data_IF_312361396742
#
_entry.id   IF_312361396742
#
_cell.length_a   1.000
_cell.length_b   1.000
_cell.length_c   1.000
_cell.angle_alpha   90.00
_cell.angle_beta   90.00
_cell.angle_gamma   90.00
#
_symmetry.space_group_name_H-M   'P 1'
#
loop_
_entity.id
_entity.type
_entity.pdbx_description
1 polymer ?
#
# COMPACT_ATOMS: atom_id res chain seq x y z
N UNK A 1 -17.34 2.31 -5.91
CA UNK A 1 -15.91 3.10 -5.34
C UNK A 1 -16.53 3.33 -3.83
N UNK A 2 -17.72 4.30 -3.64
CA UNK A 2 -18.36 3.69 -2.44
C UNK A 2 -18.09 2.53 -1.37
N UNK A 3 -17.96 2.68 0.07
CA UNK A 3 -17.60 1.78 0.77
C UNK A 3 -16.83 0.29 0.53
N UNK A 4 -15.45 0.94 -0.12
CA UNK A 4 -14.44 0.20 -0.74
C UNK A 4 -13.59 -0.09 0.39
N UNK A 5 -12.69 -0.96 0.92
CA UNK A 5 -11.41 -1.47 1.94
C UNK A 5 -10.44 -0.30 1.15
N UNK A 6 -10.40 0.67 2.23
CA UNK A 6 -8.81 1.60 1.87
C UNK A 6 -8.19 0.29 2.58
N UNK A 7 -7.06 0.07 2.02
CA UNK A 7 -5.82 -1.03 2.17
C UNK A 7 -4.80 -0.20 2.33
N UNK A 8 -4.09 -0.13 3.36
CA UNK A 8 -2.88 0.65 3.64
C UNK A 8 -1.57 -0.06 3.59
N UNK A 9 -0.37 -0.13 3.10
CA UNK A 9 0.19 -1.68 2.62
C UNK A 9 1.37 -1.29 3.83
N UNK A 10 2.27 -1.00 4.46
CA UNK A 10 3.40 -1.35 5.12
C UNK A 10 4.02 0.45 5.39
N UNK A 11 2.97 0.77 5.88
CA UNK A 11 3.33 2.91 6.03
C UNK A 11 3.86 2.48 7.72
N UNK A 12 4.82 1.99 7.50
CA UNK A 12 5.45 1.92 9.35
C UNK A 12 6.68 2.60 8.89
N UNK A 13 7.58 3.33 9.97
CA UNK A 13 8.74 4.17 10.14
C UNK A 13 9.91 3.88 9.68
N UNK A 14 10.06 2.11 8.95
CA UNK A 14 11.34 1.51 8.87
C UNK A 14 11.42 2.28 7.29
N UNK A 15 10.55 2.71 6.48
CA UNK A 15 10.58 2.86 4.69
C UNK A 15 11.06 4.30 4.94
N UNK A 16 10.87 5.02 6.38
CA UNK A 16 11.75 6.58 5.97
C UNK A 16 13.54 6.45 6.71
N UNK A 17 13.99 4.98 6.81
CA UNK A 17 15.49 4.81 7.12
C UNK A 17 16.36 5.62 6.24
N UNK A 18 17.23 5.76 6.27
CA UNK A 18 18.44 6.12 4.89
C UNK A 18 18.65 5.55 4.52
N UNK A 19 18.78 4.17 4.49
CA UNK A 19 19.34 3.38 3.66
C UNK A 19 18.27 3.36 2.14
N UNK A 20 17.41 3.84 1.97
CA UNK A 20 16.41 3.56 1.19
C UNK A 20 16.73 4.38 0.06
N UNK A 21 17.58 5.85 0.59
CA UNK A 21 17.81 6.43 -0.70
C UNK A 21 17.06 7.24 -0.85
N UNK A 22 16.71 7.84 -1.98
CA UNK A 22 15.68 9.17 -2.81
C UNK A 22 14.60 8.05 -2.72
N UNK A 23 13.33 8.62 -2.84
CA UNK A 23 12.25 8.32 -3.35
C UNK A 23 11.40 9.32 -4.45
N UNK A 24 10.68 8.63 -5.06
CA UNK A 24 9.31 9.41 -5.74
C UNK A 24 8.00 10.13 -4.43
N UNK A 25 7.61 10.73 -5.00
CA UNK A 25 6.22 11.16 -4.58
C UNK A 25 6.31 11.81 -3.05
N UNK A 26 7.22 12.55 -3.14
CA UNK A 26 7.16 13.22 -1.81
C UNK A 26 6.24 13.46 -0.80
N UNK A 27 4.83 13.62 -1.55
CA UNK A 27 3.50 14.46 -0.63
C UNK A 27 3.00 13.08 -0.55
N UNK A 28 3.13 11.51 -0.96
CA UNK A 28 2.78 10.40 -0.83
C UNK A 28 1.86 10.12 0.80
N UNK A 29 2.26 10.65 1.98
CA UNK A 29 1.74 10.43 3.09
C UNK A 29 0.51 11.31 3.19
N UNK A 30 0.89 13.05 2.58
CA UNK A 30 -0.68 13.53 2.23
C UNK A 30 -1.72 13.22 1.80
N UNK A 31 -1.07 12.62 1.01
CA UNK A 31 -2.77 11.95 -0.05
C UNK A 31 -3.23 10.45 1.14
N UNK A 32 -2.69 10.43 1.36
CA UNK A 32 -3.06 9.31 2.40
C UNK A 32 -3.52 9.69 3.47
N UNK A 33 -2.87 10.69 3.89
CA UNK A 33 -4.38 11.26 5.27
C UNK A 33 -5.58 11.98 4.47
N UNK A 34 -5.55 12.69 3.52
CA UNK A 34 -6.56 13.19 2.67
C UNK A 34 -7.81 11.73 2.30
N UNK A 35 -7.09 10.29 2.06
CA UNK A 35 -7.76 9.46 1.96
C UNK A 35 -8.44 8.97 3.39
N UNK A 36 -7.77 8.91 4.34
CA UNK A 36 -8.01 8.29 5.62
C UNK A 36 -8.73 9.02 6.34
N UNK A 37 -8.87 10.55 6.27
CA UNK A 37 -9.93 11.36 6.33
C UNK A 37 -11.19 11.46 5.96
N UNK A 38 -11.30 11.00 4.99
CA UNK A 38 -12.65 10.71 4.20
C UNK A 38 -13.22 9.58 4.59
N UNK A 39 -12.69 8.34 4.46
CA UNK A 39 -12.96 6.97 4.90
C UNK A 39 -13.11 7.21 5.87
N UNK A 40 -12.71 7.69 7.25
CA UNK A 40 -13.31 7.94 8.71
C UNK A 40 -14.18 8.90 8.94
N UNK A 41 -14.31 9.70 7.97
CA UNK A 41 -15.54 10.68 8.03
C UNK A 41 -16.91 10.00 7.90
N UNK A 42 -16.67 9.33 6.80
CA UNK A 42 -17.91 8.42 5.83
C UNK A 42 -18.37 7.07 6.90
N UNK A 43 -17.61 6.31 7.55
CA UNK A 43 -17.36 5.34 8.50
C UNK A 43 -17.08 3.72 7.50
N UNK A 44 -16.44 4.10 6.30
CA UNK A 44 -16.03 3.14 5.53
C UNK A 44 -14.86 2.58 5.77
N UNK A 45 -15.17 0.96 5.67
CA UNK A 45 -13.79 0.04 6.25
C UNK A 45 -12.17 0.64 6.25
N UNK A 46 -11.15 0.91 6.80
CA UNK A 46 -9.96 1.20 6.87
C UNK A 46 -9.24 -0.22 7.75
N UNK A 47 -8.38 -0.71 6.64
CA UNK A 47 -7.46 -2.09 6.88
C UNK A 47 -6.19 -1.47 6.42
N UNK A 48 -5.20 -1.76 7.74
CA UNK A 48 -4.02 -1.85 7.63
C UNK A 48 -3.06 -3.04 7.63
N UNK A 49 -2.05 -2.86 6.51
CA UNK A 49 -1.03 -4.23 6.31
C UNK A 49 0.37 -3.80 7.08
N UNK A 50 0.69 -4.81 8.27
CA UNK A 50 2.12 -3.83 8.80
C UNK A 50 3.19 -5.75 8.25
N UNK A 51 4.26 -4.84 7.84
CA UNK A 51 5.56 -5.97 7.28
C UNK A 51 6.02 -6.34 9.03
N UNK A 52 6.05 -7.56 9.36
CA UNK A 52 7.12 -8.17 10.12
C UNK A 52 8.27 -8.93 9.25
N UNK A 53 9.13 -8.45 8.81
CA UNK A 53 10.15 -9.34 8.55
C UNK A 53 10.76 -10.13 9.50
N UNK A 54 11.07 -11.41 8.78
CA UNK A 54 11.73 -12.36 9.69
C UNK A 54 13.70 -11.76 9.28
N UNK A 55 13.75 -11.30 8.30
CA UNK A 55 15.29 -11.26 8.25
C UNK A 55 15.96 -10.18 9.59
N UNK A 56 17.04 -10.23 9.94
CA UNK A 56 17.44 -9.85 11.28
C UNK A 56 18.29 -8.95 10.49
N UNK A 57 18.42 -8.37 9.44
CA UNK A 57 18.61 -6.95 8.98
C UNK A 57 18.03 -5.83 8.76
N UNK A 58 16.35 -6.26 8.76
CA UNK A 58 15.48 -5.82 8.02
C UNK A 58 15.18 -4.29 9.23
N UNK A 59 14.78 -3.13 8.41
CA UNK A 59 13.97 -2.00 9.93
C UNK A 59 12.63 -2.45 10.01
N UNK A 60 11.76 -3.44 9.03
CA UNK A 60 10.62 -4.05 9.39
C UNK A 60 10.62 -4.95 10.51
N UNK A 61 12.06 -5.67 11.01
CA UNK A 61 11.89 -6.48 12.05
C UNK A 61 10.59 -6.12 13.34
N UNK A 62 9.87 -7.15 14.08
CA UNK A 62 9.40 -6.92 15.35
C UNK A 62 10.10 -6.53 15.95
N UNK A 63 9.32 -5.43 17.48
CA UNK A 63 10.24 -5.21 18.54
C UNK A 63 11.16 -4.37 18.49
N UNK A 64 10.95 -3.18 17.53
CA UNK A 64 12.16 -2.26 17.30
C UNK A 64 11.16 -1.17 16.90
N UNK A 65 11.62 0.32 17.15
CA UNK A 65 11.02 1.62 17.01
C UNK A 65 10.46 1.86 15.18
N UNK A 66 11.33 0.82 14.57
CA UNK A 66 10.89 1.09 13.03
C UNK A 66 9.95 0.90 12.14
N UNK A 67 9.75 -0.42 13.31
CA UNK A 67 8.47 -1.64 12.92
C UNK A 67 6.80 -0.67 13.26
N UNK A 68 6.77 0.31 13.74
CA UNK A 68 5.90 1.06 14.48
C UNK A 68 5.29 1.57 13.15
N UNK A 69 4.28 1.75 12.92
CA UNK A 69 3.19 2.72 12.10
C UNK A 69 3.80 4.16 12.49
N UNK A 70 4.02 4.83 10.94
CA UNK A 70 3.95 6.22 10.84
C UNK A 70 2.84 6.97 11.57
N UNK A 71 3.37 8.01 11.83
CA UNK A 71 1.76 8.37 12.92
C UNK A 71 0.74 9.23 11.33
N UNK A 72 1.26 9.52 10.48
CA UNK A 72 0.20 9.96 9.21
C UNK A 72 -0.63 8.59 8.97
N UNK A 73 -0.34 7.26 9.42
CA UNK A 73 -0.79 6.75 8.92
C UNK A 73 -1.32 5.56 9.78
N UNK A 74 -1.18 6.04 10.85
CA UNK A 74 -1.57 4.86 12.43
C UNK A 74 -2.84 4.74 12.69
N UNK A 75 -3.15 3.03 12.65
CA UNK A 75 -4.42 2.42 12.87
C UNK A 75 -5.54 3.55 13.81
N UNK A 76 -6.53 3.47 13.49
CA UNK A 76 -7.58 3.72 14.81
C UNK A 76 -7.73 2.59 15.91
N UNK A 77 -8.47 3.15 16.68
CA UNK A 77 -8.76 1.54 17.35
C UNK A 77 -10.49 0.68 16.90
N UNK A 78 -10.15 0.01 16.59
CA UNK A 78 -11.44 -0.73 15.37
C UNK A 78 -10.55 -1.45 13.95
N UNK A 79 -9.86 -0.66 13.89
CA UNK A 79 -9.17 -0.69 12.30
C UNK A 79 -8.49 -2.13 12.45
N UNK A 80 -8.52 -2.76 11.39
CA UNK A 80 -8.10 -4.58 11.32
C UNK A 80 -6.62 -3.91 11.13
N UNK A 81 -5.73 -5.01 12.03
CA UNK A 81 -4.75 -4.43 11.37
C UNK A 81 -3.70 -6.40 10.54
N UNK A 82 -3.52 -6.13 9.60
CA UNK A 82 -2.63 -7.53 9.31
C UNK A 82 -1.38 -7.31 9.24
N UNK A 83 -1.21 -8.59 10.24
CA UNK A 83 0.84 -8.63 9.77
C UNK A 83 0.82 -9.53 8.77
N UNK A 84 2.04 -9.36 7.97
CA UNK A 84 2.30 -10.05 6.87
C UNK A 84 3.68 -10.62 7.18
N UNK A 85 4.71 -11.95 7.05
CA UNK A 85 5.69 -11.78 6.40
C UNK A 85 6.51 -11.38 5.05
N UNK A 86 5.78 -11.89 4.53
CA UNK A 86 6.27 -11.67 2.51
C UNK A 86 5.61 -10.36 2.14
N UNK A 87 6.26 -10.27 1.28
CA UNK A 87 5.93 -9.32 0.05
C UNK A 87 4.07 -8.70 -0.22
N UNK A 88 3.59 -10.03 -0.23
CA UNK A 88 1.82 -10.04 -0.58
C UNK A 88 1.38 -10.17 0.74
N UNK A 89 0.14 -9.61 0.23
CA UNK A 89 -0.78 -9.08 1.73
C UNK A 89 -1.63 -10.20 2.47
N UNK A 90 -1.41 -11.14 0.84
CA UNK A 90 -2.43 -12.45 1.13
C UNK A 90 -2.20 -13.51 1.70
N UNK A 91 -0.48 -13.10 1.64
CA UNK A 91 0.22 -14.90 1.74
C UNK A 91 0.39 -15.07 3.12
N UNK A 92 -0.70 -16.68 3.56
CA UNK A 92 -0.71 -16.65 4.99
C UNK A 92 -1.25 -15.73 5.66
N UNK A 93 -2.10 -14.62 5.52
CA UNK A 93 -2.51 -13.29 6.43
C UNK A 93 -4.15 -13.46 7.03
N UNK A 94 -4.92 -14.35 6.03
CA UNK A 94 -6.48 -14.48 6.09
C UNK A 94 -7.20 -13.57 5.60
N UNK A 95 -6.29 -12.42 4.89
CA UNK A 95 -6.68 -11.07 3.91
C UNK A 95 -7.99 -11.30 3.93
N UNK A 96 -8.10 -12.34 2.55
CA UNK A 96 -8.79 -12.49 2.13
C UNK A 96 -10.02 -13.21 2.55
N UNK A 97 -9.83 -14.02 3.24
CA UNK A 97 -11.56 -14.75 4.15
C UNK A 97 -11.75 -13.75 4.90
N UNK A 98 -10.96 -12.96 5.83
CA UNK A 98 -11.52 -11.67 6.21
C UNK A 98 -12.32 -10.58 5.12
N UNK A 99 -12.07 -10.03 4.52
CA UNK A 99 -12.75 -9.61 3.17
C UNK A 99 -13.62 -10.22 2.45
N UNK A 100 -13.68 -11.02 2.24
CA UNK A 100 -15.13 -12.00 1.65
C UNK A 100 -15.94 -12.28 3.00
N UNK A 101 -15.66 -12.55 4.12
CA UNK A 101 -16.55 -12.46 5.50
C UNK A 101 -17.43 -11.04 5.56
N UNK A 102 -16.69 -10.02 5.44
CA UNK A 102 -16.84 -8.66 5.26
C UNK A 102 -17.65 -8.10 4.44
N UNK A 103 -17.96 -9.14 3.32
CA UNK A 103 -18.96 -8.77 2.06
C UNK A 103 -18.23 -7.44 0.84
N UNK A 104 -16.64 -7.67 1.58
CA UNK A 104 -15.84 -6.64 0.51
C UNK A 104 -15.53 -7.49 -0.98
N UNK A 105 -16.11 -6.72 -1.51
CA UNK A 105 -15.61 -6.88 -2.67
C UNK A 105 -14.74 -5.85 -3.79
N UNK A 106 -14.44 -4.72 -2.98
CA UNK A 106 -13.58 -3.90 -3.70
C UNK A 106 -12.52 -3.02 -2.86
N UNK A 107 -11.39 -3.05 -3.01
CA UNK A 107 -10.50 -2.16 -2.96
C UNK A 107 -10.00 -0.70 -3.29
N UNK A 108 -8.90 -0.12 -2.42
CA UNK A 108 -8.42 1.26 -2.36
C UNK A 108 -7.09 1.03 -1.96
N UNK A 109 -6.44 0.91 -2.54
CA UNK A 109 -4.54 0.40 -2.20
C UNK A 109 -3.55 1.78 -2.33
N UNK A 110 -3.15 1.51 -1.11
CA UNK A 110 -2.08 2.80 -1.15
C UNK A 110 -0.65 2.23 -0.46
N UNK A 111 0.29 3.07 -0.29
CA UNK A 111 1.19 2.83 0.56
C UNK A 111 2.59 2.06 0.02
N UNK A 112 3.45 0.94 0.51
CA UNK A 112 4.99 1.36 0.28
C UNK A 112 5.14 -0.33 0.04
N UNK A 113 6.25 -0.69 -0.81
CA UNK A 113 7.02 -0.06 -1.88
C UNK A 113 6.04 -0.10 -2.80
N UNK A 114 5.77 1.00 -4.07
CA UNK A 114 5.22 0.58 -5.56
C UNK A 114 5.42 -0.61 -5.43
N UNK A 115 6.79 -1.53 -6.47
CA UNK A 115 7.36 -2.07 -7.38
C UNK A 115 7.56 -3.58 -6.34
N UNK A 116 7.05 -3.26 -4.90
CA UNK A 116 7.34 -4.65 -4.48
C UNK A 116 5.78 -5.23 -3.34
N UNK A 117 6.02 -5.19 -2.01
CA UNK A 117 4.95 -4.91 -1.38
C UNK A 117 3.20 -4.76 -2.03
N UNK A 118 3.25 -3.44 -2.94
CA UNK A 118 1.89 -2.70 -3.09
C UNK A 118 1.57 -3.53 -4.51
N UNK A 119 2.73 -3.63 -5.59
CA UNK A 119 2.23 -4.11 -6.57
C UNK A 119 2.26 -6.00 -6.79
N UNK A 120 2.94 -6.41 -5.68
CA UNK A 120 2.37 -8.12 -5.65
C UNK A 120 1.09 -8.52 -4.71
N UNK A 121 0.81 -7.49 -3.73
CA UNK A 121 -0.79 -7.44 -3.68
C UNK A 121 -1.92 -7.32 -4.36
N UNK A 122 -1.21 -6.26 -5.00
CA UNK A 122 -2.73 -5.50 -6.27
C UNK A 122 -2.81 -6.66 -7.08
N UNK A 123 -1.66 -7.27 -7.49
CA UNK A 123 -1.80 -8.35 -8.93
C UNK A 123 -2.35 -9.69 -8.35
N UNK A 124 -2.14 -10.18 -6.45
CA UNK A 124 -2.89 -10.76 -6.33
C UNK A 124 -4.87 -10.32 -5.71
N UNK A 125 -4.69 -9.70 -5.02
CA UNK A 125 -6.00 -8.86 -5.64
C UNK A 125 -6.98 -9.21 -6.72
N UNK A 126 -6.35 -8.91 -8.08
CA UNK A 126 -7.01 -8.74 -9.19
C UNK A 126 -7.07 -10.37 -9.57
N UNK A 127 -6.20 -10.66 -9.59
CA UNK A 127 -6.41 -12.16 -9.50
C UNK A 127 -7.67 -13.18 -8.48
N UNK A 128 -7.92 -12.78 -7.69
CA UNK A 128 -9.02 -13.01 -6.44
C UNK A 128 -10.29 -12.43 -6.91
N UNK A 129 -10.51 -11.65 -7.69
CA UNK A 129 -10.87 -11.55 -8.12
C UNK A 129 -12.00 -9.98 -7.68
N UNK A 130 -11.45 -9.33 -6.87
CA UNK A 130 -11.55 -8.01 -6.01
C UNK A 130 -11.60 -6.68 -7.62
N UNK A 131 -12.18 -5.77 -7.24
CA UNK A 131 -12.56 -4.77 -8.12
C UNK A 131 -11.06 -3.68 -7.31
N UNK A 132 -10.43 -3.62 -7.71
CA UNK A 132 -9.22 -3.17 -7.11
C UNK A 132 -8.87 -1.71 -7.50
N UNK A 133 -8.67 -0.22 -7.06
CA UNK A 133 -8.36 0.49 -7.09
C UNK A 133 -6.81 0.91 -6.39
N UNK A 134 -5.67 1.62 -7.52
CA UNK A 134 -4.26 1.42 -7.45
C UNK A 134 -3.89 3.00 -7.04
N UNK A 135 -3.84 3.90 -5.75
CA UNK A 135 -3.75 5.36 -5.57
C UNK A 135 -2.29 5.60 -5.99
N UNK A 136 -2.07 6.28 -7.23
CA UNK A 136 -0.74 6.35 -7.66
C UNK A 136 0.16 7.45 -7.10
N UNK A 137 -0.38 8.19 -6.80
CA UNK A 137 0.47 9.86 -5.60
C UNK A 137 0.02 9.23 -3.85
N UNK A 138 -0.72 8.04 -3.90
CA UNK A 138 -0.10 7.71 -2.45
C UNK A 138 0.60 6.75 -2.56
N UNK A 139 1.29 6.08 -3.37
CA UNK A 139 2.38 5.23 -3.22
C UNK A 139 3.54 5.63 -3.42
N UNK A 140 4.63 5.14 -3.15
CA UNK A 140 6.05 5.55 -3.97
C UNK A 140 6.79 4.44 -3.30
N UNK A 141 8.29 4.70 -4.19
CA UNK A 141 9.25 3.38 -4.03
C UNK A 141 10.92 4.22 -4.15
N UNK A 142 11.91 3.67 -4.58
CA UNK A 142 13.21 4.31 -4.39
C UNK A 142 13.72 4.11 -5.83
N UNK A 143 14.66 4.45 -6.11
CA UNK A 143 15.72 4.05 -7.50
C UNK A 143 16.58 2.86 -7.44
N UNK A 144 17.12 2.16 -8.04
CA UNK A 144 17.35 0.67 -8.24
C UNK A 144 18.16 0.69 -9.35
N UNK A 145 18.97 -0.48 -9.31
CA UNK A 145 19.81 -1.40 -10.25
C UNK A 145 18.55 -2.13 -11.09
N UNK A 146 18.39 -1.58 -12.42
CA UNK A 146 17.77 -2.85 -12.99
C UNK A 146 19.15 -3.74 -13.53
N UNK A 147 18.42 -5.07 -13.77
CA UNK A 147 19.16 -6.40 -14.28
C UNK A 147 20.44 -6.48 -14.98
N UNK A 148 20.18 -5.39 -15.85
CA UNK A 148 21.71 -5.09 -16.60
C UNK A 148 22.52 -4.11 -15.86
N UNK A 149 22.28 -3.76 -14.51
CA UNK A 149 22.93 -3.12 -13.51
C UNK A 149 23.08 -1.41 -14.51
N UNK A 150 22.21 -1.38 -14.51
CA UNK A 150 21.51 0.25 -15.00
C UNK A 150 20.76 1.18 -14.09
N UNK A 151 21.28 2.25 -13.55
CA UNK A 151 20.51 2.79 -12.34
C UNK A 151 19.28 3.56 -13.45
N UNK A 152 18.13 3.02 -12.50
CA UNK A 152 16.72 3.60 -13.03
C UNK A 152 15.89 4.46 -11.71
N UNK A 153 15.65 5.39 -11.70
CA UNK A 153 15.07 6.78 -11.34
C UNK A 153 13.68 5.92 -10.20
N UNK A 154 13.41 6.63 -9.07
CA UNK A 154 12.17 6.12 -8.29
C UNK A 154 10.74 6.08 -9.23
N UNK A 155 10.84 7.59 -9.76
CA UNK A 155 10.42 7.51 -10.89
C UNK A 155 9.65 6.92 -12.10
N UNK A 156 10.91 6.16 -12.33
CA UNK A 156 10.73 5.22 -13.48
C UNK A 156 10.40 3.73 -13.18
N UNK A 157 10.89 3.52 -12.06
CA UNK A 157 10.59 2.18 -11.49
C UNK A 157 9.00 2.54 -10.98
N UNK A 158 8.41 3.67 -10.36
CA UNK A 158 7.43 3.88 -10.13
C UNK A 158 6.12 3.58 -11.12
N UNK A 159 6.66 4.24 -12.13
CA UNK A 159 5.58 4.84 -13.94
C UNK A 159 5.75 3.13 -14.30
N UNK A 160 7.00 2.24 -14.35
CA UNK A 160 6.77 1.08 -15.20
C UNK A 160 5.60 0.06 -14.14
N UNK A 161 6.13 -0.04 -12.66
CA UNK A 161 5.37 -1.07 -11.44
C UNK A 161 3.55 0.00 -12.25
N UNK A 162 3.15 0.57 -12.02
CA UNK A 162 1.40 1.18 -12.28
C UNK A 162 1.28 0.32 -14.06
N UNK A 163 2.28 0.81 -14.94
CA UNK A 163 1.78 0.55 -16.05
C UNK A 163 1.83 -1.57 -16.19
N UNK A 164 2.04 -2.15 -15.25
CA UNK A 164 2.12 -3.37 -15.26
C UNK A 164 0.95 -3.65 -14.70
N UNK A 165 0.62 -3.10 -13.76
CA UNK A 165 -0.84 -3.08 -13.41
C UNK A 165 -1.81 -2.80 -13.27
N UNK A 166 -2.24 -1.36 -14.65
CA UNK A 166 -3.14 -0.95 -14.77
C UNK A 166 -3.52 -1.41 -16.12
N UNK A 167 -5.50 -1.47 -16.01
CA UNK A 167 -5.96 -2.35 -17.03
C UNK A 167 -6.14 -3.96 -16.90
N UNK A 168 -5.15 -4.60 -16.42
CA UNK A 168 -4.97 -5.91 -15.81
C UNK A 168 -5.66 -6.43 -14.20
N UNK A 169 -5.14 -5.85 -13.77
CA UNK A 169 -4.73 -6.11 -12.27
C UNK A 169 -6.07 -5.20 -11.36
N UNK A 170 -5.82 -3.90 -11.47
CA UNK A 170 -6.34 -2.43 -11.26
C UNK A 170 -6.91 -1.45 -11.93
N UNK A 171 -7.70 -0.76 -11.21
CA UNK A 171 -7.76 0.62 -12.13
C UNK A 171 -6.57 1.91 -11.42
N UNK A 172 -5.35 2.16 -11.62
CA UNK A 172 -4.47 3.33 -11.46
C UNK A 172 -5.44 4.66 -11.06
N UNK A 173 -5.38 5.16 -10.49
CA UNK A 173 -6.08 6.44 -10.35
C UNK A 173 -5.60 7.34 -9.11
N UNK A 174 -5.23 8.57 -9.27
CA UNK A 174 -5.13 10.04 -8.64
C UNK A 174 -5.66 9.56 -7.07
N UNK A 175 -5.35 10.12 -6.07
CA UNK A 175 -6.05 10.91 -4.32
C UNK A 175 -7.29 11.65 -5.10
N UNK A 176 -6.33 12.74 -6.16
CA UNK A 176 -7.81 13.52 -6.15
C UNK A 176 -9.06 13.25 -6.90
N UNK A 177 -8.40 12.40 -8.37
CA UNK A 177 -9.96 11.40 -8.87
C UNK A 177 -10.60 10.70 -7.92
N UNK A 178 -9.88 10.09 -7.12
CA UNK A 178 -10.54 9.27 -6.15
C UNK A 178 -11.56 10.12 -5.49
N UNK A 179 -11.02 10.88 -4.63
CA UNK A 179 -12.39 12.12 -4.16
C UNK A 179 -13.08 12.58 -4.23
N UNK A 180 -13.06 13.23 -5.59
CA UNK A 180 -14.17 13.54 -6.46
C UNK A 180 -15.10 12.77 -6.99
N UNK A 181 -14.82 11.45 -6.85
CA UNK A 181 -15.80 10.80 -7.43
C UNK A 181 -16.68 10.56 -6.51
N UNK A 182 -16.35 10.63 -4.98
CA UNK A 182 -17.43 11.03 -3.85
C UNK A 182 -18.33 11.97 -3.63
N UNK A 183 -17.86 13.35 -4.36
CA UNK A 183 -18.98 14.06 -4.77
C UNK A 183 -20.66 13.82 -5.07
#
# INVERSE_FOLDING_TARGET
>A
MRGSVLLLIDLQKAIDHPDWGVRNNPSAENEISRLLARWRTENWPVWHVRHDSSEPASHYRPGQPWNDFKPEAAPLHGEPVIAKRTNNAFIGTGLEQRLREGGHTSLVVAGVITNNSVETTVRMAGNLGFNTYLVADGCFTFGRLDWNGQARSADEVHAMSLANLHGEYCTVVSAAELLEAFL
#
